data_IF_370975342660
#
_entry.id   IF_370975342660
#
_cell.length_a   1.000
_cell.length_b   1.000
_cell.length_c   1.000
_cell.angle_alpha   90.00
_cell.angle_beta   90.00
_cell.angle_gamma   90.00
#
_symmetry.space_group_name_H-M   'P 1'
#
loop_
_entity.id
_entity.type
_entity.pdbx_description
1 polymer ?
#
# COMPACT_ATOMS: atom_id res chain seq x y z
N UNK A 1 4.16 18.55 -9.31
CA UNK A 1 3.22 17.26 -8.25
C UNK A 1 3.50 16.36 -7.96
N UNK A 2 4.08 15.99 -6.51
CA UNK A 2 3.92 14.65 -6.50
C UNK A 2 3.06 13.54 -6.14
N UNK A 3 2.67 12.36 -7.24
CA UNK A 3 1.53 11.99 -7.22
C UNK A 3 1.90 10.96 -6.33
N UNK A 4 1.38 10.62 -5.25
CA UNK A 4 1.24 9.59 -4.37
C UNK A 4 0.71 8.12 -4.51
N UNK A 5 1.68 7.49 -5.44
CA UNK A 5 1.66 5.92 -5.63
C UNK A 5 1.71 5.07 -5.05
N UNK A 6 0.77 5.81 -4.09
CA UNK A 6 0.72 4.14 -2.49
C UNK A 6 -0.30 3.40 -2.85
N UNK A 7 -0.09 1.78 -3.08
CA UNK A 7 -1.30 1.29 -3.12
C UNK A 7 -2.21 1.85 -2.10
N UNK A 8 -3.44 1.65 -2.17
CA UNK A 8 -4.85 1.89 -1.22
C UNK A 8 -5.48 0.55 -1.82
N UNK A 9 -6.28 -0.06 -0.17
CA UNK A 9 -7.37 -1.02 -0.04
C UNK A 9 -8.55 -0.36 0.41
N UNK A 10 -9.94 -1.27 0.57
CA UNK A 10 -10.69 -1.17 1.06
C UNK A 10 -10.87 -1.84 2.80
N UNK A 11 -10.50 -2.11 3.77
CA UNK A 11 -10.45 -2.74 4.80
C UNK A 11 -12.23 -2.92 5.39
N UNK A 12 -12.57 -4.38 5.28
CA UNK A 12 -13.70 -4.38 5.71
C UNK A 12 -14.06 -4.56 7.47
N UNK A 13 -12.60 -5.01 7.90
CA UNK A 13 -13.23 -4.56 9.19
C UNK A 13 -13.34 -3.39 9.72
N UNK A 14 -13.49 -2.18 9.46
CA UNK A 14 -13.77 -0.82 9.60
C UNK A 14 -14.11 -0.21 8.70
N UNK A 15 -14.33 -0.39 7.54
CA UNK A 15 -15.41 0.01 6.41
C UNK A 15 -14.40 1.49 6.03
N UNK A 16 -13.36 0.97 5.92
CA UNK A 16 -12.26 2.34 5.64
C UNK A 16 -11.05 2.12 4.46
N UNK A 17 -10.65 3.11 3.90
CA UNK A 17 -9.54 2.37 2.85
C UNK A 17 -8.80 3.35 3.95
N UNK A 18 -7.43 2.27 3.51
CA UNK A 18 -6.06 1.63 4.03
C UNK A 18 -5.13 1.99 3.39
N UNK A 19 -4.07 2.75 3.51
CA UNK A 19 -2.27 2.41 2.90
C UNK A 19 -1.92 1.07 3.18
N UNK A 20 -1.44 0.23 2.03
CA UNK A 20 -0.94 -0.45 2.00
C UNK A 20 0.97 -0.43 2.10
N UNK A 21 1.46 1.03 1.76
CA UNK A 21 2.74 1.30 1.83
C UNK A 21 3.02 1.37 3.29
N UNK A 22 2.48 1.12 4.37
CA UNK A 22 2.28 1.58 5.87
C UNK A 22 2.42 -0.33 6.10
N UNK A 23 3.24 -0.46 7.09
CA UNK A 23 3.23 -1.67 8.00
C UNK A 23 1.97 -2.01 8.74
N UNK A 24 1.51 -3.62 8.86
CA UNK A 24 0.15 -3.98 9.29
C UNK A 24 0.27 -2.76 11.04
N UNK A 25 1.38 -2.97 11.32
CA UNK A 25 1.03 -2.67 12.67
C UNK A 25 0.90 -1.20 12.74
N UNK A 26 1.14 -0.61 11.73
CA UNK A 26 0.93 0.82 11.93
C UNK A 26 -0.60 1.29 11.26
N UNK A 27 -1.02 0.64 10.33
CA UNK A 27 -2.19 0.53 9.96
C UNK A 27 -3.20 0.08 11.39
N UNK A 28 -2.84 -0.72 11.92
CA UNK A 28 -3.47 -1.36 13.10
C UNK A 28 -3.64 -0.45 14.49
N UNK A 29 -2.71 0.20 14.55
CA UNK A 29 -2.48 1.21 15.65
C UNK A 29 -3.74 2.56 15.03
N UNK A 30 -3.52 3.06 13.96
CA UNK A 30 -4.14 4.13 13.38
C UNK A 30 -5.40 4.03 13.00
N UNK A 31 -5.65 2.98 13.00
CA UNK A 31 -7.42 2.52 13.01
C UNK A 31 -7.63 2.01 14.00
N UNK A 32 -6.92 1.55 14.92
CA UNK A 32 -7.62 0.80 16.01
C UNK A 32 -7.98 -0.70 16.14
N UNK A 33 -6.99 -1.73 15.24
CA UNK A 33 -7.85 -2.66 14.93
C UNK A 33 -7.97 -4.06 16.06
N UNK A 34 -8.99 -4.49 16.37
CA UNK A 34 -8.75 -5.34 17.45
C UNK A 34 -7.38 -6.66 17.46
N UNK A 35 -7.01 -7.00 18.78
CA UNK A 35 -5.81 -7.83 18.64
C UNK A 35 -6.23 -9.11 19.19
N UNK A 36 -5.55 -9.79 17.86
CA UNK A 36 -6.24 -11.60 17.72
C UNK A 36 -6.61 -11.59 16.38
N UNK A 37 -7.78 -10.34 16.22
CA UNK A 37 -8.32 -10.65 14.72
C UNK A 37 -7.36 -11.28 13.77
N UNK A 38 -7.59 -12.08 12.83
CA UNK A 38 -6.79 -11.92 11.20
C UNK A 38 -7.32 -11.14 10.54
N UNK A 39 -6.11 -9.80 9.99
CA UNK A 39 -6.25 -9.45 8.92
C UNK A 39 -6.54 -9.60 7.76
N UNK A 40 -7.70 -9.07 6.98
CA UNK A 40 -7.63 -9.64 5.73
C UNK A 40 -6.95 -8.65 4.61
N UNK A 41 -5.85 -8.42 5.32
CA UNK A 41 -4.98 -7.20 4.31
C UNK A 41 -3.38 -8.03 4.46
N UNK A 42 -3.30 -8.85 5.52
CA UNK A 42 -2.27 -9.55 6.26
C UNK A 42 -0.88 -9.35 5.26
N UNK A 43 -1.35 -9.98 4.10
CA UNK A 43 -0.27 -10.08 3.27
C UNK A 43 0.08 -9.20 1.89
N UNK A 44 -0.86 -7.89 2.07
CA UNK A 44 -0.99 -6.68 1.39
C UNK A 44 -0.42 -5.56 1.82
N UNK A 45 0.18 -5.35 3.05
CA UNK A 45 1.31 -4.58 3.48
C UNK A 45 2.55 -4.73 3.58
N UNK A 46 3.37 -3.56 3.17
CA UNK A 46 4.29 -3.40 3.29
C UNK A 46 5.42 -4.33 4.00
N UNK A 47 6.51 -4.67 4.42
CA UNK A 47 7.33 -5.05 5.39
C UNK A 47 7.96 -4.10 6.02
N UNK A 48 7.72 -2.65 5.21
CA UNK A 48 8.68 -1.31 5.56
C UNK A 48 7.82 -0.46 5.35
N UNK A 49 7.58 0.59 6.42
CA UNK A 49 6.78 1.60 5.74
C UNK A 49 7.40 2.63 4.82
N UNK A 50 6.89 3.36 3.84
CA UNK A 50 7.68 3.76 2.71
C UNK A 50 8.01 3.24 1.34
N UNK A 51 8.13 1.84 1.67
CA UNK A 51 8.79 0.91 0.60
C UNK A 51 7.45 0.03 0.07
N UNK A 52 6.75 0.25 -0.38
CA UNK A 52 6.41 -0.93 -1.06
C UNK A 52 7.88 -2.26 -2.05
N UNK A 53 7.41 -3.03 -1.37
CA UNK A 53 8.08 -4.30 -1.91
C UNK A 53 7.18 -4.74 -2.77
N UNK A 54 7.46 -4.37 -4.25
CA UNK A 54 6.56 -5.19 -5.40
C UNK A 54 6.67 -6.25 -5.25
N UNK A 55 5.82 -7.20 -4.81
CA UNK A 55 5.42 -8.75 -4.77
C UNK A 55 5.67 -9.21 -5.98
N UNK A 56 6.88 -10.08 -6.38
CA UNK A 56 6.98 -10.47 -7.65
C UNK A 56 5.94 -10.87 -8.48
N UNK A 57 5.11 -11.00 -8.71
CA UNK A 57 3.83 -11.31 -9.68
C UNK A 57 2.90 -11.11 -9.80
N UNK A 58 2.72 -9.42 -9.51
CA UNK A 58 1.88 -8.51 -10.45
C UNK A 58 2.45 -8.21 -11.58
N UNK A 59 2.63 -8.98 -12.70
CA UNK A 59 3.42 -8.37 -14.16
C UNK A 59 3.06 -7.06 -14.32
N UNK A 60 3.77 -6.10 -15.01
CA UNK A 60 4.17 -5.75 -16.13
C UNK A 60 2.58 -4.83 -16.36
N UNK A 61 2.02 -3.70 -16.28
CA UNK A 61 1.46 -2.89 -16.87
C UNK A 61 1.81 -1.51 -16.66
N UNK A 62 2.93 -1.21 -18.13
CA UNK A 62 2.86 -0.47 -18.36
C UNK A 62 3.57 1.09 -17.73
N UNK A 63 5.09 1.68 -18.22
CA UNK A 63 5.36 3.15 -17.84
C UNK A 63 4.37 3.78 -19.07
N UNK A 64 4.70 5.06 -18.68
CA UNK A 64 5.62 5.56 -20.23
C UNK A 64 6.12 6.69 -18.89
N UNK A 65 7.78 6.27 -18.84
CA UNK A 65 8.71 7.08 -18.71
C UNK A 65 8.37 8.49 -19.85
N UNK A 66 8.07 9.45 -19.10
CA UNK A 66 8.23 11.25 -20.31
C UNK A 66 9.51 11.27 -20.01
N UNK A 67 10.48 10.84 -21.04
CA UNK A 67 11.38 11.64 -21.75
C UNK A 67 11.55 13.34 -21.76
N UNK A 68 11.42 14.01 -20.95
CA UNK A 68 11.82 15.51 -20.92
C UNK A 68 12.94 15.42 -21.43
N UNK A 69 13.14 15.90 -22.99
CA UNK A 69 14.66 16.25 -23.38
C UNK A 69 13.82 17.55 -24.61
N UNK A 70 14.19 18.71 -23.47
CA UNK A 70 14.56 20.07 -24.79
C UNK A 70 14.86 21.00 -23.61
N UNK A 71 15.83 21.41 -23.84
CA UNK A 71 16.37 23.28 -24.16
C UNK A 71 17.47 23.02 -24.23
#
# INVERSE_FOLDING_TARGET
MCTFDAPIARCEAMNQMVLLDETRRECAFEHGCPPGQKCPLNGCFARQSGLYDAHPEIGAHGQPRVAHHAH
#
